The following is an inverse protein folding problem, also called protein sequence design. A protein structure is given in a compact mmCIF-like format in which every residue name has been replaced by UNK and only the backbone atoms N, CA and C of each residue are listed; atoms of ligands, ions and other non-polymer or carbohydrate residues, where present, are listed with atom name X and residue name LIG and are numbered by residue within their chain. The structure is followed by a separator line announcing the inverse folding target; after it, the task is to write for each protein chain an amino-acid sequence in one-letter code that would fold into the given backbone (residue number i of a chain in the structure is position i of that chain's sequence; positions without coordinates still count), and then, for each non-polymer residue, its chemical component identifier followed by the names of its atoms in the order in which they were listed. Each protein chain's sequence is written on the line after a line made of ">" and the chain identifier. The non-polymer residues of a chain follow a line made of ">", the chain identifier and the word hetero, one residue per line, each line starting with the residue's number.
data_IF_778714749904
#
_entry.id   IF_778714749904
#
_cell.length_a   1.000
_cell.length_b   1.000
_cell.length_c   1.000
_cell.angle_alpha   90.00
_cell.angle_beta   90.00
_cell.angle_gamma   90.00
#
_symmetry.space_group_name_H-M   'P 1'
#
loop_
_entity.id
_entity.type
_entity.pdbx_description
1 polymer ?
#
# COMPACT_ATOMS: atom_id res chain seq x y z
N UNK A 1 -12.29 -7.19 3.03
CA UNK A 1 -12.14 -6.24 3.79
C UNK A 1 -11.36 -5.09 3.54
N UNK A 2 -11.61 -3.58 4.73
CA UNK A 2 -11.17 -2.63 4.10
C UNK A 2 -10.48 -2.53 4.96
N UNK A 3 -9.01 -2.05 4.58
CA UNK A 3 -7.76 -1.61 5.59
C UNK A 3 -7.30 -0.68 5.38
N UNK A 4 -6.67 -0.19 6.32
CA UNK A 4 -5.88 1.55 6.32
C UNK A 4 -4.45 0.76 6.10
N UNK A 5 -3.23 1.31 5.07
CA UNK A 5 -1.98 1.28 5.26
C UNK A 5 -1.52 2.55 5.56
N UNK A 6 -0.52 2.61 6.51
CA UNK A 6 0.30 3.82 6.67
C UNK A 6 1.88 3.18 6.72
N UNK A 7 2.11 3.97 5.77
CA UNK A 7 3.55 3.70 5.28
C UNK A 7 3.64 2.44 3.63
N UNK A 8 4.10 2.73 2.56
CA UNK A 8 3.99 1.86 1.46
C UNK A 8 5.31 1.94 0.73
N UNK A 9 6.09 2.10 2.23
CA UNK A 9 7.94 1.49 1.48
C UNK A 9 8.14 0.24 1.36
N UNK A 10 9.29 -0.44 1.07
CA UNK A 10 9.16 -1.77 0.52
C UNK A 10 8.48 -2.83 1.16
N UNK A 11 8.52 -2.44 2.63
CA UNK A 11 7.72 -3.33 3.25
C UNK A 11 6.14 -3.82 3.16
N UNK A 12 5.80 -2.10 3.56
CA UNK A 12 4.45 -1.75 3.42
C UNK A 12 3.88 -1.89 2.42
N UNK A 13 4.42 -1.72 1.17
CA UNK A 13 3.94 -1.88 -0.47
C UNK A 13 3.79 -3.32 -0.54
N UNK A 14 4.53 -4.30 -0.34
CA UNK A 14 4.46 -5.74 -0.23
C UNK A 14 3.65 -6.32 0.42
N UNK A 15 3.17 -5.96 2.08
CA UNK A 15 1.42 -6.21 2.47
C UNK A 15 0.63 -6.02 2.15
N UNK A 16 0.42 -4.28 1.46
CA UNK A 16 -0.72 -3.92 0.46
C UNK A 16 -0.82 -4.52 -0.62
N UNK A 17 -0.14 -4.61 -1.52
CA UNK A 17 0.07 -5.62 -2.59
C UNK A 17 -0.55 -6.91 -2.48
N UNK A 18 0.02 -7.81 -1.31
CA UNK A 18 -0.59 -9.39 -0.71
C UNK A 18 -2.46 -9.15 -0.39
N UNK A 19 -2.48 -8.20 0.42
CA UNK A 19 -3.65 -7.67 0.93
C UNK A 19 -4.95 -7.51 -0.31
N UNK A 20 -4.11 -6.73 -1.36
CA UNK A 20 -5.20 -6.38 -2.64
C UNK A 20 -5.26 -8.14 -3.32
N UNK A 21 -4.33 -8.36 -3.48
CA UNK A 21 -4.04 -10.11 -4.27
C UNK A 21 -5.12 -10.50 -3.52
N UNK A 22 -5.05 -11.39 -1.89
CA UNK A 22 -6.14 -11.52 -0.72
C UNK A 22 -7.14 -11.15 -1.87
N UNK A 23 -8.02 -10.21 -2.09
CA UNK A 23 -9.44 -9.77 -2.45
C UNK A 23 -9.49 -8.89 -1.41
N UNK A 24 -8.64 -8.11 -0.77
CA UNK A 24 -8.85 -6.78 -0.19
C UNK A 24 -8.96 -5.75 -0.36
N UNK A 25 -9.34 -4.65 0.23
CA UNK A 25 -9.98 -3.28 -0.36
C UNK A 25 -9.00 -2.99 0.23
N UNK A 26 -7.81 -2.12 0.01
CA UNK A 26 -6.61 -1.28 1.00
C UNK A 26 -6.78 0.16 0.51
N UNK A 27 -6.59 1.32 1.69
CA UNK A 27 -6.66 2.82 1.34
C UNK A 27 -5.17 2.75 1.99
N UNK A 28 -4.17 3.48 1.16
CA UNK A 28 -2.35 3.62 1.70
C UNK A 28 -1.95 5.01 1.27
N UNK A 29 -1.68 5.26 2.62
CA UNK A 29 -0.82 6.58 3.01
C UNK A 29 0.30 6.41 3.14
N UNK A 30 1.20 7.56 1.95
CA UNK A 30 2.76 7.60 2.25
C UNK A 30 3.36 8.70 2.58
N UNK A 31 4.05 9.24 3.66
CA UNK A 31 4.40 10.27 3.91
C UNK A 31 5.16 11.28 2.60
N UNK A 32 5.74 10.59 1.64
CA UNK A 32 6.38 11.02 0.54
C UNK A 32 5.66 10.98 -0.69
N UNK A 33 5.73 12.05 -1.79
CA UNK A 33 5.18 11.44 -3.40
C UNK A 33 5.72 10.35 -3.75
N UNK A 34 7.01 10.76 -3.85
CA UNK A 34 7.84 9.79 -4.05
C UNK A 34 7.31 8.11 -3.93
N UNK A 35 7.35 7.52 -2.77
CA UNK A 35 7.11 6.38 -2.56
C UNK A 35 5.74 6.04 -3.54
N UNK A 36 4.68 7.03 -2.62
CA UNK A 36 3.13 7.05 -3.45
C UNK A 36 3.30 7.06 -4.77
N UNK A 37 4.21 7.21 -5.52
CA UNK A 37 4.25 7.32 -6.91
C UNK A 37 5.32 5.67 -7.54
N UNK A 38 5.63 5.61 -6.84
CA UNK A 38 6.64 4.37 -7.01
C UNK A 38 5.78 2.58 -6.47
N UNK A 39 4.78 3.41 -5.64
CA UNK A 39 3.34 2.18 -5.39
C UNK A 39 2.62 1.97 -6.46
N UNK A 40 2.59 2.71 -6.93
CA UNK A 40 1.68 2.90 -8.35
C UNK A 40 1.81 2.40 -9.45
N UNK A 41 3.46 2.39 -9.18
CA UNK A 41 3.92 1.19 -10.60
C UNK A 41 4.06 0.13 -10.49
#
# INVERSE_FOLDING_TARGET
>A
MKLGMIGLGRMGGNMARRLLQAGHEVVGYAATAKTRETFSR
#
